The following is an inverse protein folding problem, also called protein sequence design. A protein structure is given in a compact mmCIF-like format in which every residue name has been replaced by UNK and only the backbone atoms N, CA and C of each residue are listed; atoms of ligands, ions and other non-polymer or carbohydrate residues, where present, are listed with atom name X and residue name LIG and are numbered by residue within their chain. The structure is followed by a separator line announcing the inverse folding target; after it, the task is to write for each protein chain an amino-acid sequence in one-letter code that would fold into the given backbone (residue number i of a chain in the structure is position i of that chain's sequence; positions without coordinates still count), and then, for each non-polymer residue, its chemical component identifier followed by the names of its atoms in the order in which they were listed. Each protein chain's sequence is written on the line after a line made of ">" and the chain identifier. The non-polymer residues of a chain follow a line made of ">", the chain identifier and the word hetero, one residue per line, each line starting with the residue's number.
data_IF_749231107134
#
_entry.id   IF_749231107134
#
_cell.length_a   1.000
_cell.length_b   1.000
_cell.length_c   1.000
_cell.angle_alpha   90.00
_cell.angle_beta   90.00
_cell.angle_gamma   90.00
#
_symmetry.space_group_name_H-M   'P 1'
#
loop_
_entity.id
_entity.type
_entity.pdbx_description
1 polymer ?
#
# COMPACT_ATOMS: atom_id res chain seq x y z
N UNK A 1 -77.48 0.28 -1.76
CA UNK A 1 -76.90 1.54 -2.69
C UNK A 1 -75.56 1.95 -1.84
N UNK A 2 -75.53 2.70 -0.38
CA UNK A 2 -74.77 2.68 0.13
C UNK A 2 -73.24 2.10 0.49
N UNK A 3 -73.24 0.97 0.16
CA UNK A 3 -72.40 0.11 0.13
C UNK A 3 -71.22 -0.13 -0.44
N UNK A 4 -72.10 0.41 -2.03
CA UNK A 4 -70.90 0.08 -3.09
C UNK A 4 -70.78 1.69 -3.66
N UNK A 5 -71.19 2.48 -3.44
CA UNK A 5 -70.14 4.17 -3.06
C UNK A 5 -69.22 4.07 -2.35
N UNK A 6 -69.29 3.24 -1.14
CA UNK A 6 -68.15 2.82 -0.15
C UNK A 6 -67.16 2.33 -0.54
N UNK A 7 -67.33 1.43 -1.19
CA UNK A 7 -66.21 0.78 -2.00
C UNK A 7 -65.80 0.92 -3.07
N UNK A 8 -66.32 1.57 -4.06
CA UNK A 8 -65.59 2.28 -5.19
C UNK A 8 -65.05 3.71 -4.38
N UNK A 9 -64.91 4.26 -3.36
CA UNK A 9 -63.89 5.28 -3.06
C UNK A 9 -62.79 5.02 -2.08
N UNK A 10 -62.49 3.33 -1.65
CA UNK A 10 -61.67 2.88 -1.05
C UNK A 10 -60.32 2.44 -1.93
N UNK A 11 -61.30 1.70 -3.48
CA UNK A 11 -60.12 1.35 -4.08
C UNK A 11 -59.55 2.51 -5.16
N UNK A 12 -60.39 3.97 -4.86
CA UNK A 12 -59.93 4.92 -6.05
C UNK A 12 -58.65 6.19 -4.99
N UNK A 13 -58.80 5.54 -3.47
CA UNK A 13 -57.82 6.62 -3.03
C UNK A 13 -56.83 5.91 -2.81
N UNK A 14 -56.36 4.38 -2.69
CA UNK A 14 -55.38 3.67 -3.19
C UNK A 14 -54.29 4.30 -3.76
N UNK A 15 -55.03 3.88 -5.28
CA UNK A 15 -54.14 4.37 -6.30
C UNK A 15 -53.89 5.39 -6.73
N UNK A 16 -54.73 6.53 -6.29
CA UNK A 16 -53.69 8.23 -6.26
C UNK A 16 -52.65 8.38 -5.26
N UNK A 17 -52.40 7.58 -4.57
CA UNK A 17 -51.41 7.52 -2.97
C UNK A 17 -50.21 6.90 -3.78
N UNK A 18 -50.39 5.80 -4.69
CA UNK A 18 -49.39 4.94 -5.26
C UNK A 18 -48.57 6.16 -6.54
N UNK A 19 -49.44 6.82 -7.25
CA UNK A 19 -48.78 7.50 -8.45
C UNK A 19 -48.15 8.81 -7.78
N UNK A 20 -48.40 9.18 -6.56
CA UNK A 20 -47.77 10.34 -6.19
C UNK A 20 -46.74 10.18 -5.78
N UNK A 21 -46.21 9.31 -5.24
CA UNK A 21 -45.03 8.57 -4.58
C UNK A 21 -44.20 8.54 -5.51
N UNK A 22 -44.49 7.90 -6.39
CA UNK A 22 -43.52 7.64 -8.02
C UNK A 22 -43.35 9.03 -8.71
N UNK A 23 -43.78 10.07 -8.56
CA UNK A 23 -43.37 11.53 -9.59
C UNK A 23 -41.90 12.24 -8.29
N UNK A 24 -42.43 11.74 -6.92
CA UNK A 24 -41.21 13.16 -6.60
C UNK A 24 -40.35 12.14 -6.62
N UNK A 25 -39.56 10.65 -6.13
CA UNK A 25 -39.04 10.06 -6.59
C UNK A 25 -37.72 10.29 -7.74
N UNK A 26 -38.47 10.89 -8.86
CA UNK A 26 -37.57 10.88 -10.19
C UNK A 26 -37.39 12.67 -9.97
N UNK A 27 -38.75 13.53 -9.42
CA UNK A 27 -38.04 15.00 -9.61
C UNK A 27 -36.75 15.57 -8.41
N UNK A 28 -36.64 14.47 -7.54
CA UNK A 28 -35.39 14.91 -6.81
C UNK A 28 -33.81 14.11 -6.92
N UNK A 29 -34.19 13.25 -7.89
CA UNK A 29 -32.68 12.54 -8.82
C UNK A 29 -31.89 14.09 -9.57
N UNK A 30 -33.07 14.85 -10.36
CA UNK A 30 -32.77 15.37 -11.48
C UNK A 30 -32.48 16.72 -11.02
N UNK A 31 -32.13 17.49 -9.70
CA UNK A 31 -31.67 18.50 -8.85
C UNK A 31 -30.44 18.53 -8.64
N UNK A 32 -29.98 16.92 -8.64
CA UNK A 32 -28.75 16.96 -7.47
C UNK A 32 -27.40 16.35 -8.99
N UNK A 33 -27.74 16.79 -10.30
CA UNK A 33 -26.51 17.05 -11.18
C UNK A 33 -26.12 17.88 -11.68
N UNK A 34 -26.66 18.86 -11.12
CA UNK A 34 -25.69 20.47 -11.84
C UNK A 34 -25.11 20.70 -10.51
N UNK A 35 -24.35 20.21 -9.65
CA UNK A 35 -23.18 20.49 -9.03
C UNK A 35 -22.22 20.61 -10.37
N UNK A 36 -21.99 22.23 -10.58
CA UNK A 36 -21.00 22.63 -11.55
C UNK A 36 -19.66 22.51 -10.39
N UNK A 37 -18.74 21.39 -11.57
CA UNK A 37 -17.19 20.55 -11.29
C UNK A 37 -16.52 22.39 -11.90
N UNK A 38 -16.53 22.95 -10.75
CA UNK A 38 -15.25 23.84 -10.46
C UNK A 38 -14.24 23.50 -11.27
N UNK A 39 -13.84 22.85 -12.68
CA UNK A 39 -12.68 22.10 -12.53
C UNK A 39 -11.25 23.54 -12.67
N UNK A 40 -10.65 23.99 -11.39
CA UNK A 40 -9.67 24.98 -11.54
C UNK A 40 -8.94 24.57 -12.47
N UNK A 41 -8.84 24.93 -13.21
CA UNK A 41 -7.86 24.22 -14.76
C UNK A 41 -6.48 25.22 -13.90
N UNK A 42 -5.54 24.97 -13.42
CA UNK A 42 -4.15 25.17 -13.16
C UNK A 42 -3.71 26.21 -14.05
N UNK A 43 -3.72 27.29 -14.09
CA UNK A 43 -3.54 28.47 -15.14
C UNK A 43 -1.42 28.95 -15.49
N UNK A 44 -1.80 27.82 -16.41
CA UNK A 44 -0.15 27.71 -16.93
C UNK A 44 0.52 29.08 -16.93
N UNK A 45 1.72 29.50 -16.22
CA UNK A 45 2.36 30.48 -16.35
C UNK A 45 2.88 31.22 -17.71
N UNK A 46 2.54 32.25 -17.83
CA UNK A 46 2.43 32.73 -19.48
C UNK A 46 3.67 34.10 -19.82
N UNK A 47 3.75 34.51 -18.54
CA UNK A 47 4.57 36.03 -18.07
C UNK A 47 5.20 36.11 -16.69
N UNK A 48 6.54 36.80 -16.66
CA UNK A 48 7.00 37.12 -15.41
C UNK A 48 6.99 38.57 -15.38
N UNK A 49 6.70 39.15 -14.72
CA UNK A 49 6.68 40.90 -14.28
C UNK A 49 7.92 40.93 -13.16
N UNK A 50 8.55 41.94 -13.70
CA UNK A 50 9.73 42.10 -11.97
C UNK A 50 10.08 43.94 -12.24
N UNK A 51 10.79 43.92 -11.11
CA UNK A 51 10.73 45.76 -11.14
C UNK A 51 12.24 46.08 -10.98
N UNK A 52 12.72 46.47 -11.73
CA UNK A 52 14.18 47.14 -11.68
C UNK A 52 14.44 47.91 -10.91
N UNK A 53 15.76 48.89 -10.72
CA UNK A 53 15.90 49.91 -9.72
C UNK A 53 15.25 50.84 -10.17
N UNK A 54 14.73 51.00 -10.92
CA UNK A 54 14.31 52.76 -11.12
C UNK A 54 12.59 52.50 -11.13
N UNK A 55 12.38 51.35 -10.85
CA UNK A 55 10.89 50.89 -10.55
C UNK A 55 10.15 50.33 -11.92
N UNK A 56 10.72 50.50 -12.58
CA UNK A 56 10.16 50.40 -13.88
C UNK A 56 9.80 48.74 -14.11
N UNK A 57 8.69 48.49 -14.43
CA UNK A 57 7.99 47.21 -14.44
C UNK A 57 8.23 46.72 -16.24
N UNK A 58 8.71 45.64 -16.23
CA UNK A 58 9.27 44.50 -17.23
C UNK A 58 8.51 43.39 -17.33
N UNK A 59 8.17 42.86 -18.37
CA UNK A 59 7.40 41.71 -18.13
C UNK A 59 8.40 41.44 -19.24
N UNK A 60 8.79 39.84 -18.94
CA UNK A 60 9.42 38.92 -20.21
C UNK A 60 8.55 37.32 -20.25
N UNK A 61 8.77 36.50 -21.30
CA UNK A 61 8.28 35.41 -21.53
C UNK A 61 8.96 34.28 -20.45
N UNK A 62 10.15 34.77 -20.28
CA UNK A 62 11.45 33.92 -19.55
C UNK A 62 12.25 34.48 -18.48
N UNK A 63 12.42 33.50 -17.31
CA UNK A 63 12.81 33.79 -15.90
C UNK A 63 14.21 34.30 -16.04
N UNK A 64 14.95 35.77 -15.53
CA UNK A 64 16.45 35.90 -15.69
C UNK A 64 17.02 35.69 -14.13
N UNK A 65 18.18 36.13 -13.93
CA UNK A 65 18.69 36.21 -12.86
C UNK A 65 18.71 37.53 -12.60
N UNK A 66 18.22 38.43 -12.93
CA UNK A 66 18.37 39.87 -12.01
C UNK A 66 16.32 39.43 -11.58
N UNK A 67 15.58 38.74 -12.44
CA UNK A 67 14.21 38.74 -11.66
C UNK A 67 13.96 37.66 -10.33
N UNK A 68 15.22 36.55 -10.50
CA UNK A 68 15.44 35.80 -9.23
C UNK A 68 16.12 36.71 -8.19
N UNK A 69 17.13 37.60 -8.42
CA UNK A 69 17.58 38.58 -7.32
C UNK A 69 16.63 39.47 -7.10
N UNK A 70 15.96 40.35 -7.42
CA UNK A 70 15.03 40.94 -7.13
C UNK A 70 13.85 40.78 -6.36
N UNK A 71 13.30 39.03 -7.07
CA UNK A 71 11.70 39.03 -6.43
C UNK A 71 11.32 38.93 -7.85
N UNK A 72 10.31 38.57 -8.27
CA UNK A 72 9.15 38.47 -9.71
C UNK A 72 7.83 38.07 -9.53
N UNK A 73 7.06 38.43 -10.24
CA UNK A 73 5.63 38.05 -10.34
C UNK A 73 5.48 37.23 -11.66
N UNK A 74 4.45 36.34 -10.97
CA UNK A 74 4.50 34.98 -12.28
C UNK A 74 2.73 35.73 -12.66
N UNK A 75 2.51 35.51 -13.84
CA UNK A 75 1.56 36.17 -14.42
C UNK A 75 0.70 35.36 -15.53
N UNK A 76 -0.40 34.71 -15.81
CA UNK A 76 -1.15 34.46 -16.44
C UNK A 76 -1.33 34.83 -17.61
N UNK A 77 -1.99 34.40 -18.93
CA UNK A 77 -1.96 35.15 -20.12
C UNK A 77 -3.08 36.28 -20.20
N UNK A 78 -3.88 36.51 -19.48
CA UNK A 78 -4.63 37.73 -19.10
C UNK A 78 -3.43 38.61 -18.31
N UNK A 79 -2.76 38.55 -18.16
CA UNK A 79 -2.14 39.43 -17.07
C UNK A 79 -2.21 39.61 -15.78
N UNK A 80 -2.97 38.68 -15.14
CA UNK A 80 -3.95 38.64 -13.84
C UNK A 80 -2.29 37.67 -12.87
N UNK A 81 -1.64 38.19 -11.57
CA UNK A 81 -1.16 37.61 -11.03
C UNK A 81 -1.60 36.00 -10.44
N UNK A 82 -0.66 35.38 -10.36
CA UNK A 82 -0.78 33.98 -10.09
C UNK A 82 0.20 33.67 -8.75
N UNK A 83 1.33 34.55 -8.39
CA UNK A 83 2.45 33.53 -7.32
C UNK A 83 2.83 34.91 -7.70
N UNK A 84 3.31 35.81 -6.69
CA UNK A 84 4.47 36.38 -5.95
C UNK A 84 5.52 36.00 -5.50
N UNK A 85 6.75 35.66 -6.31
CA UNK A 85 8.05 35.20 -6.29
C UNK A 85 8.88 36.03 -5.28
N UNK A 86 9.50 36.25 -3.67
CA UNK A 86 9.94 37.01 -3.31
C UNK A 86 11.74 36.94 -4.04
N UNK A 87 12.44 38.14 -3.39
CA UNK A 87 13.88 38.24 -3.77
C UNK A 87 14.87 37.11 -3.32
N UNK A 88 15.49 36.76 -4.22
CA UNK A 88 16.62 34.90 -3.31
C UNK A 88 17.51 35.19 -2.55
N UNK A 89 17.43 35.01 -0.92
CA UNK A 89 18.20 35.23 -0.14
C UNK A 89 18.94 33.31 0.19
N UNK A 90 19.91 33.92 0.02
CA UNK A 90 21.03 32.63 0.34
C UNK A 90 20.98 32.24 1.37
N UNK A 91 20.65 32.94 2.29
CA UNK A 91 20.50 31.77 4.30
C UNK A 91 19.59 31.39 4.19
N UNK A 92 18.41 32.04 3.75
CA UNK A 92 17.32 31.06 3.75
C UNK A 92 17.26 29.91 2.84
N UNK A 93 17.73 29.99 1.76
CA UNK A 93 18.07 29.13 0.88
C UNK A 93 19.01 27.68 1.15
N UNK A 94 19.95 28.25 1.84
CA UNK A 94 20.87 27.30 2.74
C UNK A 94 20.29 26.46 4.41
N UNK A 95 19.23 27.82 5.17
CA UNK A 95 18.49 26.91 5.93
C UNK A 95 17.58 25.93 5.51
N UNK A 96 16.64 26.16 4.21
CA UNK A 96 15.49 24.91 3.60
C UNK A 96 16.21 23.90 2.71
N UNK A 97 17.54 24.06 2.23
CA UNK A 97 18.15 22.95 1.49
C UNK A 97 17.82 21.72 1.91
N UNK A 98 18.07 21.29 3.17
CA UNK A 98 17.95 20.07 3.77
C UNK A 98 16.85 19.59 4.13
N UNK A 99 15.77 20.19 4.02
CA UNK A 99 14.29 19.81 3.93
C UNK A 99 13.68 19.59 2.70
N UNK A 100 14.14 21.02 1.72
CA UNK A 100 14.04 20.44 0.27
C UNK A 100 14.43 18.77 -0.47
N UNK A 101 15.91 18.94 0.08
CA UNK A 101 16.47 17.20 -0.36
C UNK A 101 15.71 16.02 0.76
N UNK A 102 15.51 16.62 1.35
CA UNK A 102 14.54 15.40 2.08
C UNK A 102 13.03 15.19 1.68
N UNK A 103 12.33 16.09 1.25
CA UNK A 103 11.33 16.11 0.37
C UNK A 103 11.22 15.46 -0.34
N UNK A 104 12.18 15.79 -1.45
CA UNK A 104 12.91 14.86 -2.93
C UNK A 104 12.82 13.64 -2.96
N UNK A 105 13.63 13.33 -1.81
CA UNK A 105 14.06 12.43 -1.74
C UNK A 105 13.03 11.32 -0.99
N UNK A 106 11.90 11.74 -0.69
CA UNK A 106 10.54 11.26 0.17
C UNK A 106 10.16 11.04 -0.78
N UNK A 107 9.75 11.67 -1.89
CA UNK A 107 8.86 11.97 -3.19
C UNK A 107 9.41 10.91 -4.10
N UNK A 108 11.04 10.70 -4.43
CA UNK A 108 11.36 9.42 -5.22
C UNK A 108 11.25 8.27 -4.66
N UNK A 109 11.05 7.79 -3.60
CA UNK A 109 10.81 6.90 -2.80
C UNK A 109 9.54 6.36 -2.62
N UNK A 110 8.46 7.11 -2.66
CA UNK A 110 6.98 7.44 -3.11
C UNK A 110 6.78 6.52 -4.38
N UNK A 111 7.37 7.39 -5.28
CA UNK A 111 7.33 6.82 -6.62
C UNK A 111 7.86 5.55 -6.97
N UNK A 112 9.30 5.01 -6.72
CA UNK A 112 9.67 3.71 -6.69
C UNK A 112 8.87 2.98 -6.17
N UNK A 113 8.34 3.08 -5.03
CA UNK A 113 7.32 2.35 -3.72
C UNK A 113 6.15 1.83 -5.46
N UNK A 114 5.53 2.83 -5.63
CA UNK A 114 4.13 3.13 -6.45
C UNK A 114 4.24 2.26 -7.88
N UNK A 115 6.03 2.28 -8.21
CA UNK A 115 6.20 1.40 -9.45
C UNK A 115 6.62 -0.02 -9.18
N UNK A 116 7.06 -0.57 -7.60
CA UNK A 116 7.06 -1.56 -7.71
C UNK A 116 5.90 -2.50 -7.17
N UNK A 117 5.30 -1.89 -6.17
CA UNK A 117 3.72 -2.44 -5.72
C UNK A 117 2.78 -2.13 -6.54
N UNK A 118 2.60 -0.69 -7.49
CA UNK A 118 1.48 -0.43 -7.99
C UNK A 118 0.08 0.14 -6.77
N UNK A 119 -0.28 -1.26 -6.32
CA UNK A 119 -1.24 -0.10 -5.71
C UNK A 119 -1.56 -1.09 -3.86
N UNK A 120 -2.27 -0.82 -2.77
CA UNK A 120 -2.05 -1.74 -1.54
C UNK A 120 -2.74 -3.28 -2.12
N UNK A 121 -3.80 -3.43 -2.79
CA UNK A 121 -4.34 -4.52 -3.35
C UNK A 121 -3.24 -5.47 -3.78
N UNK A 122 -2.56 -5.17 -4.94
CA UNK A 122 -1.09 -5.61 -5.38
C UNK A 122 -0.39 -6.52 -4.23
N UNK A 123 0.17 -5.26 -4.13
CA UNK A 123 0.97 -5.36 -2.34
C UNK A 123 0.63 -6.43 -1.62
N UNK A 124 -0.69 -6.51 -1.19
CA UNK A 124 -1.18 -7.77 -0.48
C UNK A 124 -1.23 -9.05 -1.22
N UNK A 125 -1.26 -9.26 -1.73
CA UNK A 125 -1.23 -10.17 -3.02
C UNK A 125 0.43 -11.00 -3.04
N UNK A 126 1.10 -9.58 -2.96
CA UNK A 126 2.50 -10.36 -2.94
C UNK A 126 3.18 -10.61 -1.83
N UNK A 127 2.37 -10.19 -1.18
CA UNK A 127 2.89 -10.52 0.85
C UNK A 127 2.25 -12.27 0.65
N UNK A 128 1.00 -12.47 0.55
CA UNK A 128 0.07 -13.61 0.34
C UNK A 128 1.17 -14.68 -0.45
N UNK A 129 2.06 -14.36 -1.49
CA UNK A 129 2.51 -15.10 -2.62
C UNK A 129 3.62 -15.39 -1.57
N UNK A 130 4.08 -14.80 -1.10
CA UNK A 130 5.55 -14.69 -0.08
C UNK A 130 5.21 -15.44 0.74
N UNK A 131 4.21 -14.90 1.81
CA UNK A 131 4.58 -15.99 3.09
C UNK A 131 3.76 -17.40 2.91
N UNK A 132 2.78 -17.69 1.55
CA UNK A 132 2.53 -18.83 1.10
C UNK A 132 3.71 -19.81 1.20
N UNK A 133 4.60 -19.29 0.51
CA UNK A 133 5.65 -20.45 0.08
C UNK A 133 6.28 -20.42 1.07
N UNK A 134 6.69 -19.84 1.82
CA UNK A 134 7.28 -20.08 3.04
C UNK A 134 6.54 -21.45 4.03
N UNK A 135 5.31 -21.19 4.42
CA UNK A 135 4.57 -21.74 4.91
C UNK A 135 4.80 -22.95 3.94
N UNK A 136 4.66 -23.04 2.82
CA UNK A 136 4.92 -24.65 2.47
C UNK A 136 5.79 -25.34 2.31
N UNK A 137 7.36 -24.60 2.22
CA UNK A 137 8.71 -24.82 2.72
C UNK A 137 8.75 -25.66 4.19
N UNK A 138 7.86 -24.68 5.03
CA UNK A 138 7.85 -25.14 6.71
C UNK A 138 6.97 -26.40 6.23
N UNK A 139 6.02 -26.33 6.16
CA UNK A 139 5.30 -27.96 5.90
C UNK A 139 5.88 -29.07 5.35
N UNK A 140 7.05 -28.96 4.42
CA UNK A 140 7.66 -29.63 3.98
C UNK A 140 8.86 -29.99 5.26
N UNK A 141 9.53 -29.14 5.96
CA UNK A 141 10.36 -29.33 6.64
C UNK A 141 9.58 -29.81 8.10
N UNK A 142 8.42 -29.87 7.98
CA UNK A 142 7.88 -30.18 9.13
C UNK A 142 7.53 -31.96 8.97
N UNK A 143 7.03 -32.19 7.79
CA UNK A 143 6.91 -33.76 7.27
C UNK A 143 8.10 -34.39 7.61
N UNK A 144 9.31 -33.92 6.93
CA UNK A 144 10.39 -34.58 7.02
C UNK A 144 10.99 -34.71 8.47
N UNK A 145 10.90 -33.64 9.29
CA UNK A 145 11.28 -34.01 10.81
C UNK A 145 10.09 -34.92 11.53
N UNK A 146 8.73 -34.90 11.19
CA UNK A 146 7.93 -36.17 11.30
C UNK A 146 8.40 -37.75 11.18
N UNK A 147 9.35 -37.76 9.86
CA UNK A 147 9.91 -38.82 9.03
C UNK A 147 10.99 -39.43 10.19
N UNK A 148 11.75 -38.51 10.26
CA UNK A 148 12.93 -38.49 11.29
C UNK A 148 12.65 -39.51 12.39
N UNK A 149 11.21 -38.75 13.17
CA UNK A 149 11.40 -39.50 14.63
C UNK A 149 10.65 -40.70 14.21
N UNK A 150 9.89 -41.09 13.55
CA UNK A 150 9.37 -42.36 13.03
C UNK A 150 11.16 -43.27 13.09
N UNK A 151 11.17 -42.86 11.86
CA UNK A 151 13.23 -43.69 11.70
C UNK A 151 13.13 -43.89 13.19
N UNK A 152 13.89 -42.78 13.80
CA UNK A 152 14.37 -43.13 15.14
C UNK A 152 13.72 -43.84 16.42
N UNK A 153 12.86 -44.03 15.96
CA UNK A 153 11.58 -45.19 16.72
C UNK A 153 12.14 -45.86 16.62
N UNK A 154 11.82 -46.73 15.61
CA UNK A 154 12.02 -47.43 14.92
C UNK A 154 13.50 -48.06 15.37
N UNK A 155 14.69 -47.17 15.01
CA UNK A 155 16.23 -47.62 15.39
C UNK A 155 15.93 -48.02 17.07
N UNK A 156 15.87 -47.11 17.90
CA UNK A 156 15.49 -47.27 19.13
C UNK A 156 14.58 -48.69 19.63
N UNK A 157 13.82 -49.10 18.77
CA UNK A 157 12.92 -50.26 19.48
C UNK A 157 13.90 -51.58 18.67
N UNK A 158 14.84 -51.56 17.65
CA UNK A 158 16.03 -52.52 17.12
C UNK A 158 16.90 -52.71 18.24
N UNK A 159 17.63 -51.28 18.74
CA UNK A 159 18.58 -51.30 19.72
C UNK A 159 18.00 -52.12 21.09
N UNK A 160 16.82 -51.52 21.07
CA UNK A 160 16.03 -52.52 22.41
C UNK A 160 16.07 -54.09 22.68
N UNK A 161 15.90 -54.42 21.25
CA UNK A 161 15.61 -55.73 20.84
C UNK A 161 17.08 -56.19 21.34
N UNK A 162 18.56 -55.93 20.55
CA UNK A 162 19.63 -56.23 21.38
C UNK A 162 20.05 -56.42 22.55
N UNK A 163 19.48 -55.74 23.70
CA UNK A 163 19.60 -55.00 24.56
C UNK A 163 19.08 -56.38 25.46
N UNK A 164 17.54 -56.82 24.95
CA UNK A 164 16.75 -57.79 25.76
C UNK A 164 17.78 -58.77 25.32
N UNK A 165 18.62 -59.46 23.96
CA UNK A 165 18.78 -60.79 24.05
C UNK A 165 19.94 -61.30 24.42
N UNK A 166 20.60 -59.59 25.61
CA UNK A 166 21.81 -59.80 26.16
C UNK A 166 23.14 -59.38 24.89
N UNK A 167 22.29 -59.08 24.03
CA UNK A 167 23.47 -59.17 22.44
C UNK A 167 23.90 -57.55 22.51
N UNK A 168 25.02 -57.06 21.97
CA UNK A 168 26.06 -56.24 21.66
C UNK A 168 25.10 -55.18 20.50
N UNK A 169 24.35 -54.38 20.64
CA UNK A 169 24.46 -53.45 19.45
C UNK A 169 24.59 -53.26 18.54
N UNK A 170 24.60 -53.81 17.20
CA UNK A 170 25.48 -53.55 16.16
C UNK A 170 25.77 -52.21 16.01
N UNK A 171 27.12 -51.94 15.27
CA UNK A 171 27.95 -50.51 15.04
C UNK A 171 27.06 -49.95 13.56
N UNK A 172 26.56 -50.44 13.16
CA UNK A 172 25.50 -49.99 12.28
C UNK A 172 23.70 -49.36 12.88
N UNK A 173 23.46 -49.79 13.89
CA UNK A 173 22.31 -49.73 14.50
C UNK A 173 22.92 -48.35 15.47
N UNK A 174 23.84 -48.09 16.10
CA UNK A 174 24.68 -46.83 16.23
C UNK A 174 24.80 -45.42 15.25
N UNK A 175 25.30 -46.31 14.25
CA UNK A 175 25.43 -44.71 13.13
C UNK A 175 24.73 -44.53 12.60
N UNK A 176 23.79 -45.37 12.58
CA UNK A 176 22.01 -44.81 11.80
C UNK A 176 21.49 -43.53 13.18
N UNK A 177 21.31 -44.07 14.02
CA UNK A 177 21.14 -43.26 15.32
C UNK A 177 21.53 -42.29 15.03
N UNK A 178 22.88 -42.02 15.09
CA UNK A 178 23.76 -40.45 14.96
C UNK A 178 23.70 -39.77 13.54
N UNK A 179 23.21 -40.56 12.77
CA UNK A 179 23.28 -40.27 11.65
C UNK A 179 21.53 -39.42 11.83
N UNK A 180 20.78 -40.41 11.63
CA UNK A 180 19.49 -39.63 12.49
C UNK A 180 19.33 -38.09 13.41
N UNK A 181 20.03 -38.28 14.43
CA UNK A 181 20.53 -37.07 14.99
C UNK A 181 20.89 -36.25 14.12
N UNK A 182 22.31 -35.88 13.86
CA UNK A 182 22.53 -34.94 13.21
C UNK A 182 21.18 -34.20 11.78
N UNK A 183 20.71 -34.95 11.14
CA UNK A 183 19.57 -34.68 9.98
C UNK A 183 18.80 -34.02 10.94
N UNK A 184 18.42 -34.32 12.37
CA UNK A 184 16.98 -34.07 12.91
C UNK A 184 17.54 -32.41 13.64
N UNK A 185 18.51 -32.56 13.52
CA UNK A 185 19.64 -30.73 14.18
C UNK A 185 19.52 -30.10 12.98
N UNK A 186 19.73 -30.23 11.46
CA UNK A 186 19.44 -29.65 10.44
C UNK A 186 18.43 -29.32 10.07
N UNK A 187 17.25 -30.20 10.19
CA UNK A 187 15.87 -30.16 10.07
C UNK A 187 15.79 -28.81 10.90
N UNK A 188 15.75 -28.95 12.24
CA UNK A 188 15.55 -28.33 12.95
C UNK A 188 16.25 -26.57 13.17
N UNK A 189 17.24 -26.29 12.52
CA UNK A 189 17.96 -25.27 12.05
C UNK A 189 17.18 -24.89 11.00
N UNK A 190 17.01 -25.73 9.91
CA UNK A 190 16.12 -25.16 8.62
C UNK A 190 14.27 -24.59 8.83
N UNK A 191 13.90 -24.90 9.95
CA UNK A 191 12.23 -24.68 10.54
C UNK A 191 12.73 -23.25 11.20
N UNK A 192 13.65 -23.04 11.75
CA UNK A 192 14.03 -21.46 12.69
C UNK A 192 14.26 -20.60 11.68
N UNK A 193 15.00 -21.12 10.67
CA UNK A 193 15.34 -20.16 9.89
C UNK A 193 14.74 -19.98 9.33
N UNK A 194 13.61 -20.66 8.25
CA UNK A 194 11.89 -20.08 7.82
C UNK A 194 11.34 -19.66 8.49
N UNK A 195 11.35 -19.71 9.94
CA UNK A 195 9.93 -18.60 10.64
C UNK A 195 10.47 -17.60 10.81
N UNK A 196 11.76 -17.09 11.04
CA UNK A 196 12.43 -15.88 10.98
C UNK A 196 12.30 -15.19 9.75
N UNK A 197 12.55 -15.69 8.53
CA UNK A 197 12.39 -15.13 7.17
C UNK A 197 10.69 -14.99 7.21
N UNK A 198 9.63 -15.74 7.48
CA UNK A 198 8.34 -15.12 7.82
C UNK A 198 7.98 -14.60 8.56
N UNK A 199 8.40 -14.17 9.99
CA UNK A 199 8.21 -12.68 10.30
C UNK A 199 9.11 -11.54 9.78
N UNK A 200 10.38 -11.75 9.11
CA UNK A 200 10.53 -10.54 8.56
C UNK A 200 10.08 -10.37 7.03
N UNK A 201 9.38 -11.27 6.16
CA UNK A 201 8.69 -11.09 5.30
C UNK A 201 7.50 -10.42 5.40
N UNK A 202 7.04 -11.27 6.77
CA UNK A 202 5.50 -10.21 7.13
C UNK A 202 5.67 -8.60 7.17
N UNK A 203 6.51 -8.26 8.16
CA UNK A 203 7.17 -7.03 8.63
C UNK A 203 7.70 -6.45 7.49
N UNK A 204 8.31 -6.91 6.33
CA UNK A 204 8.39 -6.37 5.19
C UNK A 204 7.26 -6.02 4.29
N UNK A 205 6.44 -6.52 4.01
CA UNK A 205 5.17 -6.41 3.59
C UNK A 205 4.19 -5.87 4.68
N UNK A 206 4.16 -5.29 5.49
CA UNK A 206 3.42 -4.57 6.74
C UNK A 206 3.49 -2.98 6.31
N UNK A 207 5.14 -2.92 6.37
CA UNK A 207 5.63 -1.67 6.45
C UNK A 207 5.45 -0.99 4.83
N UNK A 208 5.48 -1.92 3.93
CA UNK A 208 5.06 -1.54 2.03
C UNK A 208 3.38 -1.25 2.59
N UNK A 209 2.87 -2.02 2.48
CA UNK A 209 1.49 -1.88 2.81
C UNK A 209 1.16 -0.51 3.72
N UNK A 210 1.33 -0.10 4.85
CA UNK A 210 1.31 1.11 5.49
C UNK A 210 1.49 2.47 4.98
N UNK A 211 2.52 1.99 3.71
CA UNK A 211 3.26 2.90 3.40
C UNK A 211 2.55 3.53 2.45
N UNK A 212 2.03 2.57 1.46
CA UNK A 212 1.20 2.59 0.10
C UNK A 212 -0.28 3.63 0.59
N UNK A 213 -0.83 2.69 1.73
CA UNK A 213 -2.19 3.19 2.33
C UNK A 213 -2.00 4.98 3.26
N UNK A 214 -0.36 5.48 3.13
CA UNK A 214 -0.44 6.63 3.11
C UNK A 214 -0.58 7.41 1.90
N UNK A 215 -0.65 6.75 0.78
CA UNK A 215 -0.48 7.68 -0.69
C UNK A 215 -1.09 7.55 -1.28
N UNK A 216 -2.44 6.84 -0.86
CA UNK A 216 -3.56 6.58 -1.39
C UNK A 216 -4.26 7.12 -0.93
#
# INVERSE_FOLDING_TARGET
>A
MLLYLLLQRLVCYSSKLAQICKLDLIAGLAILFFATLNISHATQPAYYRYYDNAGVVTVSKSVTQQHIRRGYDVLDHNMNLIKHVPAYHVEKDLKQAPARAAQSRQQQQDLQLKRAYHNVSHAKQKKQESIGNIQKQLSQQYQQMHNLQIQRAQLLRQQAGYVRNGEKVSTEIKQKLELNHAYTQSVRQVIEQLKQNLIQQTQFYDNIIQRLQRLE
#
